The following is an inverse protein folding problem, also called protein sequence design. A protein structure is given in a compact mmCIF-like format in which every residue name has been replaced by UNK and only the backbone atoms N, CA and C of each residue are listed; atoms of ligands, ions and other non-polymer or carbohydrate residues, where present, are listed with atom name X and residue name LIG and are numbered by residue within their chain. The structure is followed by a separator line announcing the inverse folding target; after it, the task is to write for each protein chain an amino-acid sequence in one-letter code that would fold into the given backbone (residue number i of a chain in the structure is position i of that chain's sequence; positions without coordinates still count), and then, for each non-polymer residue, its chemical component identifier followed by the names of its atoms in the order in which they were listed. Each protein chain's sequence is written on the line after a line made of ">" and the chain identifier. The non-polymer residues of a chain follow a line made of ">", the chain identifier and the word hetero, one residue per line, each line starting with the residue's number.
data_IF_043556193196
#
_entry.id   IF_043556193196
#
_cell.length_a   1.000
_cell.length_b   1.000
_cell.length_c   1.000
_cell.angle_alpha   90.00
_cell.angle_beta   90.00
_cell.angle_gamma   90.00
#
_symmetry.space_group_name_H-M   'P 1'
#
loop_
_entity.id
_entity.type
_entity.pdbx_description
1 polymer ?
#
# COMPACT_ATOMS: atom_id res chain seq x y z
N UNK A 1 -7.83 -10.00 -29.40
CA UNK A 1 -8.00 -8.69 -28.04
C UNK A 1 -7.45 -7.97 -28.79
N UNK A 2 -7.48 -6.57 -28.19
CA UNK A 2 -6.83 -4.88 -28.70
C UNK A 2 -5.37 -5.50 -27.77
N UNK A 3 -4.17 -5.18 -28.57
CA UNK A 3 -2.72 -5.06 -27.35
C UNK A 3 -3.40 -4.08 -26.46
N UNK A 4 -2.80 -3.95 -25.59
CA UNK A 4 -2.47 -3.13 -24.55
C UNK A 4 -1.56 -1.61 -24.88
N UNK A 5 -2.22 -0.92 -24.76
CA UNK A 5 -1.70 0.46 -25.24
C UNK A 5 -0.44 0.89 -23.80
N UNK A 6 0.49 0.89 -23.58
CA UNK A 6 1.26 1.25 -22.37
C UNK A 6 2.33 2.22 -22.64
N UNK A 7 2.23 3.47 -22.10
CA UNK A 7 2.87 4.83 -22.30
C UNK A 7 3.47 5.51 -20.63
N UNK A 8 4.31 6.10 -20.80
CA UNK A 8 5.12 6.62 -19.67
C UNK A 8 3.98 7.81 -19.04
N UNK A 9 3.88 8.11 -18.35
CA UNK A 9 3.33 9.73 -18.07
C UNK A 9 3.42 9.93 -16.51
N UNK A 10 2.93 11.07 -16.33
CA UNK A 10 3.08 11.43 -15.48
C UNK A 10 1.29 12.02 -14.76
N UNK A 11 1.00 11.18 -14.02
CA UNK A 11 -0.18 10.42 -13.55
C UNK A 11 -0.97 11.71 -12.18
N UNK A 12 -1.92 12.23 -12.65
CA UNK A 12 -2.50 12.89 -11.92
C UNK A 12 -4.30 12.60 -11.49
N UNK A 13 -4.31 12.26 -9.89
CA UNK A 13 -5.54 12.31 -9.02
C UNK A 13 -6.25 13.49 -8.62
N UNK A 14 -7.50 13.80 -8.52
CA UNK A 14 -7.62 14.99 -7.78
C UNK A 14 -8.66 14.56 -7.31
N UNK A 15 -9.61 14.80 -6.04
CA UNK A 15 -10.59 14.20 -5.32
C UNK A 15 -11.14 15.53 -4.21
N UNK A 16 -12.79 15.79 -4.35
CA UNK A 16 -13.51 17.17 -3.49
C UNK A 16 -13.04 16.84 -2.34
N UNK A 17 -12.78 17.62 -1.35
CA UNK A 17 -12.68 17.50 -0.03
C UNK A 17 -14.33 17.38 0.69
N UNK A 18 -14.48 16.49 1.25
CA UNK A 18 -15.92 16.43 2.16
C UNK A 18 -17.07 16.04 1.00
N UNK A 19 -17.03 15.29 -0.12
CA UNK A 19 -17.87 15.50 -0.83
C UNK A 19 -18.89 14.70 -0.70
N UNK A 20 -18.36 13.20 -0.37
CA UNK A 20 -19.63 11.97 0.28
C UNK A 20 -20.45 12.38 1.25
N UNK A 21 -19.93 13.56 1.79
CA UNK A 21 -21.38 13.69 3.29
C UNK A 21 -21.33 14.76 2.69
N UNK A 22 -21.61 15.92 1.67
CA UNK A 22 -22.49 16.94 0.82
C UNK A 22 -23.33 16.31 -0.22
N UNK A 23 -23.22 15.03 -0.96
CA UNK A 23 -24.12 14.21 -1.68
C UNK A 23 -24.99 13.60 -1.26
N UNK A 24 -24.75 13.20 0.41
CA UNK A 24 -25.69 12.30 1.19
C UNK A 24 -26.58 13.41 1.75
N UNK A 25 -26.23 14.81 2.22
CA UNK A 25 -26.97 15.75 2.37
C UNK A 25 -27.49 16.28 1.70
N UNK A 26 -27.15 16.62 0.38
CA UNK A 26 -27.65 17.22 -0.78
C UNK A 26 -27.26 16.63 -2.44
N UNK A 27 -28.11 16.10 -2.78
CA UNK A 27 -27.79 15.60 -4.19
C UNK A 27 -27.54 16.50 -5.63
N UNK A 28 -28.73 17.74 -5.51
CA UNK A 28 -28.65 18.36 -6.13
C UNK A 28 -27.58 19.40 -6.29
N UNK A 29 -26.90 19.60 -5.33
CA UNK A 29 -25.90 20.60 -4.74
C UNK A 29 -24.28 19.75 -5.13
N UNK A 30 -24.38 18.51 -5.05
CA UNK A 30 -23.15 17.69 -5.12
C UNK A 30 -23.57 17.31 -6.92
N UNK A 31 -24.23 17.46 -7.78
CA UNK A 31 -24.12 17.22 -8.92
C UNK A 31 -24.06 18.73 -9.45
N UNK A 32 -24.71 20.07 -8.92
CA UNK A 32 -23.91 21.24 -9.79
C UNK A 32 -22.59 21.47 -9.52
N UNK A 33 -22.01 20.94 -8.07
CA UNK A 33 -20.50 20.82 -7.87
C UNK A 33 -19.73 19.64 -8.75
N UNK A 34 -20.37 18.66 -8.71
CA UNK A 34 -19.09 18.13 -10.66
C UNK A 34 -19.42 19.22 -11.67
N UNK A 35 -20.21 19.13 -11.92
CA UNK A 35 -20.70 19.90 -13.02
C UNK A 35 -19.40 21.65 -13.00
N UNK A 36 -19.35 22.22 -11.78
CA UNK A 36 -18.41 22.94 -11.69
C UNK A 36 -17.01 22.99 -12.06
N UNK A 37 -16.78 21.49 -11.04
CA UNK A 37 -15.31 21.71 -11.44
C UNK A 37 -14.87 20.75 -12.96
N UNK A 38 -16.00 19.91 -13.40
CA UNK A 38 -15.65 19.69 -14.56
C UNK A 38 -15.53 21.00 -15.70
N UNK A 39 -16.40 22.14 -15.31
CA UNK A 39 -16.04 23.05 -16.55
C UNK A 39 -15.00 24.04 -16.06
N UNK A 40 -14.97 24.18 -14.60
CA UNK A 40 -13.74 24.85 -14.00
C UNK A 40 -12.31 24.36 -14.64
N UNK A 41 -12.07 22.97 -14.53
CA UNK A 41 -10.49 21.96 -14.57
C UNK A 41 -10.26 22.08 -15.95
N UNK A 42 -11.46 21.23 -17.09
CA UNK A 42 -11.05 20.70 -18.16
C UNK A 42 -10.27 22.25 -19.47
N UNK A 43 -10.14 23.52 -19.09
CA UNK A 43 -9.66 24.12 -19.71
C UNK A 43 -8.07 24.48 -19.21
N UNK A 44 -8.30 24.61 -17.86
CA UNK A 44 -6.66 24.22 -17.54
C UNK A 44 -6.23 23.18 -18.08
N UNK A 45 -6.93 21.49 -17.82
CA UNK A 45 -5.97 20.42 -18.12
C UNK A 45 -5.56 20.71 -19.49
N UNK A 46 -6.78 20.82 -20.86
CA UNK A 46 -6.52 21.06 -21.82
C UNK A 46 -5.08 22.31 -22.40
N UNK A 47 -5.04 23.24 -21.92
CA UNK A 47 -4.06 24.09 -21.83
C UNK A 47 -2.94 23.80 -21.61
N UNK A 48 -2.51 22.99 -20.65
CA UNK A 48 -1.23 22.37 -20.02
C UNK A 48 -0.69 21.26 -20.65
N UNK A 49 -1.83 20.83 -21.98
CA UNK A 49 -1.47 19.08 -22.62
C UNK A 49 -1.59 17.94 -21.89
N UNK A 50 -2.64 17.89 -20.99
CA UNK A 50 -3.40 17.13 -20.20
C UNK A 50 -3.98 16.57 -20.69
N UNK A 51 -4.04 15.25 -20.58
CA UNK A 51 -5.62 13.83 -20.77
C UNK A 51 -6.08 13.36 -19.63
N UNK A 52 -7.50 14.10 -19.79
CA UNK A 52 -8.76 13.68 -19.25
C UNK A 52 -8.66 11.93 -19.50
N UNK A 53 -8.52 11.17 -18.47
CA UNK A 53 -8.59 9.81 -18.93
C UNK A 53 -9.66 9.27 -17.90
N UNK A 54 -10.14 9.61 -17.02
CA UNK A 54 -11.45 8.93 -16.46
C UNK A 54 -11.80 9.94 -15.16
N UNK A 55 -13.40 9.71 -14.78
CA UNK A 55 -14.02 10.29 -13.67
C UNK A 55 -14.54 9.16 -13.06
N UNK A 56 -14.50 9.35 -11.48
CA UNK A 56 -14.47 8.23 -10.41
C UNK A 56 -15.45 9.01 -9.11
N UNK A 57 -16.76 9.74 -9.82
CA UNK A 57 -17.38 10.47 -8.81
C UNK A 57 -17.03 11.74 -8.87
N UNK A 58 -16.24 12.06 -7.84
CA UNK A 58 -15.73 13.67 -7.22
C UNK A 58 -14.56 13.49 -8.16
N UNK A 59 -13.39 12.07 -8.10
CA UNK A 59 -12.28 11.65 -8.48
C UNK A 59 -12.15 11.98 -9.52
N UNK A 60 -10.49 12.25 -10.37
CA UNK A 60 -10.39 12.89 -11.34
C UNK A 60 -9.63 12.29 -11.98
N UNK A 61 -9.11 11.38 -12.72
CA UNK A 61 -7.70 10.91 -13.44
C UNK A 61 -7.46 11.60 -14.77
N UNK A 62 -5.89 12.23 -14.47
CA UNK A 62 -5.48 12.61 -15.33
C UNK A 62 -4.19 11.99 -15.44
N UNK A 63 -3.79 12.45 -17.05
CA UNK A 63 -2.24 12.15 -17.52
C UNK A 63 -1.55 13.35 -18.29
N UNK A 64 -0.50 13.46 -17.75
CA UNK A 64 1.07 14.44 -18.98
C UNK A 64 2.03 13.79 -19.25
N UNK A 65 2.21 14.21 -20.75
CA UNK A 65 3.31 13.62 -20.88
C UNK A 65 4.69 14.20 -20.04
N UNK A 66 4.95 15.42 -19.10
CA UNK A 66 5.72 15.48 -18.81
C UNK A 66 5.80 15.78 -17.05
N UNK A 67 6.36 15.66 -15.89
CA UNK A 67 6.40 16.50 -14.61
C UNK A 67 5.97 17.74 -14.65
N UNK A 68 6.80 18.43 -15.42
CA UNK A 68 6.49 20.11 -15.28
C UNK A 68 5.12 20.20 -15.60
N UNK A 69 4.56 19.73 -16.88
CA UNK A 69 2.92 20.23 -17.53
C UNK A 69 2.19 19.83 -16.24
N UNK A 70 1.96 18.74 -15.52
CA UNK A 70 0.91 18.32 -14.75
C UNK A 70 1.62 18.93 -13.09
N UNK A 71 2.43 19.51 -12.76
CA UNK A 71 2.53 20.06 -11.49
C UNK A 71 2.23 21.69 -11.79
N UNK A 72 2.70 22.32 -12.98
CA UNK A 72 1.95 23.59 -13.57
C UNK A 72 0.48 23.29 -13.33
N UNK A 73 0.00 22.52 -14.13
CA UNK A 73 -1.29 22.52 -13.88
C UNK A 73 -2.01 22.35 -13.23
N UNK A 74 -1.57 21.82 -11.80
CA UNK A 74 -1.87 21.31 -10.43
C UNK A 74 -1.97 22.59 -10.03
N UNK A 75 -0.92 23.39 -9.91
CA UNK A 75 -1.23 24.48 -9.46
C UNK A 75 -1.93 25.72 -9.62
N UNK A 76 -2.19 25.71 -10.97
CA UNK A 76 -3.22 26.93 -11.46
C UNK A 76 -4.32 25.96 -11.08
N UNK A 77 -4.57 24.63 -10.95
CA UNK A 77 -5.93 24.43 -10.21
C UNK A 77 -6.03 24.80 -9.00
N UNK A 78 -5.40 24.33 -8.23
CA UNK A 78 -5.68 24.92 -6.67
C UNK A 78 -5.26 26.35 -6.72
N UNK A 79 -4.68 27.52 -7.72
CA UNK A 79 -5.47 28.92 -7.66
C UNK A 79 -6.57 28.94 -7.61
N UNK A 80 -6.94 28.58 -8.93
CA UNK A 80 -8.71 28.81 -9.57
C UNK A 80 -9.59 28.04 -8.88
N UNK A 81 -9.68 27.18 -8.01
CA UNK A 81 -10.82 26.20 -7.16
C UNK A 81 -10.76 27.27 -5.98
N UNK A 82 -9.65 27.80 -5.57
CA UNK A 82 -9.52 28.46 -4.20
C UNK A 82 -10.88 29.75 -3.88
N UNK A 83 -11.47 30.06 -5.00
CA UNK A 83 -12.36 30.78 -4.90
C UNK A 83 -13.61 29.96 -5.66
N UNK A 84 -13.62 28.82 -6.23
CA UNK A 84 -14.94 28.94 -6.18
C UNK A 84 -15.52 28.11 -4.71
N UNK A 85 -16.96 28.24 -4.61
CA UNK A 85 -17.54 28.06 -3.60
C UNK A 85 -17.63 26.39 -3.52
N UNK A 86 -17.60 25.79 -2.00
CA UNK A 86 -17.08 24.20 -1.89
C UNK A 86 -16.40 23.20 -2.49
N UNK A 87 -15.57 23.84 -3.37
CA UNK A 87 -14.74 22.83 -4.56
C UNK A 87 -13.05 23.24 -4.21
N UNK A 88 -12.86 22.90 -2.80
CA UNK A 88 -11.35 22.02 -2.24
C UNK A 88 -11.16 20.99 -2.37
N UNK A 89 -10.09 20.89 -3.11
CA UNK A 89 -9.26 19.85 -3.92
C UNK A 89 -7.72 19.66 -3.07
N UNK A 90 -8.36 17.76 -3.44
CA UNK A 90 -6.59 17.01 -2.47
C UNK A 90 -6.12 16.84 -4.28
N UNK A 91 -4.78 16.82 -4.33
CA UNK A 91 -3.94 16.39 -5.67
C UNK A 91 -3.12 15.47 -5.12
N UNK A 92 -3.03 14.46 -5.39
CA UNK A 92 -2.05 13.18 -5.81
C UNK A 92 -1.07 13.26 -6.98
N UNK A 93 0.13 12.92 -6.92
CA UNK A 93 0.71 13.48 -8.22
C UNK A 93 1.88 11.82 -8.24
N UNK A 94 1.62 11.06 -9.53
CA UNK A 94 2.77 10.02 -9.10
C UNK A 94 3.52 10.26 -11.29
N UNK A 95 4.52 9.53 -11.45
CA UNK A 95 5.02 9.26 -12.56
C UNK A 95 5.25 7.55 -12.40
N UNK A 96 4.88 7.35 -13.66
CA UNK A 96 5.06 5.78 -14.05
C UNK A 96 3.89 5.83 -15.63
N UNK A 97 3.82 4.11 -15.50
CA UNK A 97 3.34 3.78 -16.64
C UNK A 97 1.94 3.83 -16.57
N UNK A 98 0.87 4.56 -17.20
CA UNK A 98 -0.55 3.98 -17.75
C UNK A 98 -0.95 3.27 -18.93
N UNK A 99 -1.89 2.38 -18.61
CA UNK A 99 -1.90 1.32 -19.60
C UNK A 99 -3.51 1.16 -19.76
N UNK A 100 -3.94 1.21 -21.15
CA UNK A 100 -4.99 1.91 -21.37
C UNK A 100 -5.51 0.20 -22.45
N UNK A 101 -6.12 0.09 -21.61
CA UNK A 101 -6.92 -1.52 -22.27
C UNK A 101 -8.68 -1.22 -22.12
N UNK A 102 -9.17 -1.34 -23.67
CA UNK A 102 -10.91 -1.80 -23.49
C UNK A 102 -11.69 -0.27 -23.16
N UNK A 103 -10.59 0.92 -23.32
CA UNK A 103 -10.86 2.27 -22.64
C UNK A 103 -10.83 3.04 -21.28
N UNK A 104 -10.33 1.32 -20.89
CA UNK A 104 -10.34 1.61 -19.19
C UNK A 104 -8.90 1.90 -18.95
N UNK A 105 -8.61 2.73 -17.61
CA UNK A 105 -7.08 2.82 -17.33
C UNK A 105 -6.70 2.06 -16.20
N UNK A 106 -5.75 1.21 -16.01
CA UNK A 106 -5.11 0.01 -15.00
C UNK A 106 -4.17 0.05 -14.84
N UNK A 107 -3.24 -0.15 -13.60
CA UNK A 107 -2.18 -0.15 -13.54
C UNK A 107 -2.07 -0.15 -12.09
N UNK A 108 -0.33 -0.38 -11.79
CA UNK A 108 0.23 -0.25 -10.54
C UNK A 108 0.44 1.47 -9.84
N UNK A 109 1.25 1.99 -10.83
CA UNK A 109 1.40 3.52 -11.00
C UNK A 109 -0.17 4.26 -10.86
N UNK A 110 -1.19 3.91 -11.71
CA UNK A 110 -2.26 4.37 -11.02
C UNK A 110 -2.88 4.46 -9.83
N UNK A 111 -2.72 2.96 -9.08
CA UNK A 111 -2.84 3.02 -8.05
C UNK A 111 -2.40 3.61 -6.98
N UNK A 112 -1.36 4.13 -7.32
CA UNK A 112 0.33 4.94 -6.45
C UNK A 112 -0.62 5.95 -6.16
N UNK A 113 -0.75 6.92 -7.25
CA UNK A 113 -1.15 8.27 -7.39
C UNK A 113 -2.74 8.43 -6.69
N UNK A 114 -3.80 7.62 -6.80
CA UNK A 114 -4.46 7.75 -6.26
C UNK A 114 -4.67 7.36 -4.90
N UNK A 115 -3.73 6.61 -4.02
CA UNK A 115 -3.41 6.49 -2.98
C UNK A 115 -2.78 7.49 -2.32
N UNK A 116 -2.10 8.52 -3.26
CA UNK A 116 -0.67 9.55 -2.54
C UNK A 116 -1.82 10.53 -2.16
N UNK A 117 -3.10 10.60 -3.07
CA UNK A 117 -3.96 11.95 -2.57
C UNK A 117 -4.75 12.06 -1.26
N UNK A 118 -4.58 11.31 -0.80
CA UNK A 118 -5.72 10.97 0.62
C UNK A 118 -4.66 11.89 1.69
N UNK A 119 -3.37 12.10 1.52
CA UNK A 119 -2.34 12.33 2.39
C UNK A 119 -2.27 14.09 1.97
N UNK A 120 -2.96 14.50 1.26
CA UNK A 120 -2.89 15.83 0.63
C UNK A 120 -3.48 16.81 1.95
N UNK A 121 -3.16 17.83 2.11
CA UNK A 121 -3.83 18.45 2.75
C UNK A 121 -4.96 19.46 1.80
N UNK A 122 -5.96 19.59 2.11
CA UNK A 122 -7.28 20.68 1.47
C UNK A 122 -6.48 21.54 0.78
N UNK A 123 -6.61 21.68 -0.35
CA UNK A 123 -5.52 22.76 -1.30
C UNK A 123 -4.52 22.74 -1.45
N UNK A 124 -4.04 21.43 -0.70
CA UNK A 124 -2.34 20.91 -1.35
C UNK A 124 -2.31 19.67 -2.79
N UNK A 125 -1.06 19.22 -2.79
CA UNK A 125 -0.45 18.79 -3.98
C UNK A 125 0.62 17.84 -3.22
N UNK A 126 0.29 16.85 -3.42
CA UNK A 126 1.40 15.81 -3.23
C UNK A 126 1.73 15.00 -3.70
N UNK A 127 3.04 14.87 -3.81
CA UNK A 127 3.96 14.07 -4.89
C UNK A 127 4.54 12.78 -4.41
N UNK A 128 5.04 12.00 -5.46
CA UNK A 128 5.75 10.26 -4.92
C UNK A 128 7.08 11.45 -4.93
N UNK A 129 8.35 10.19 -4.56
CA UNK A 129 9.51 10.27 -4.55
C UNK A 129 9.98 10.50 -6.12
N UNK A 130 9.21 9.95 -6.82
CA UNK A 130 10.17 9.85 -8.40
C UNK A 130 9.70 11.35 -8.64
N UNK A 131 8.46 12.14 -8.68
CA UNK A 131 7.91 13.44 -8.89
C UNK A 131 8.86 14.33 -8.28
N UNK A 132 8.91 14.22 -6.98
CA UNK A 132 9.63 15.50 -5.97
C UNK A 132 11.31 15.32 -6.90
N UNK A 133 12.02 13.62 -7.01
CA UNK A 133 13.25 13.81 -7.82
C UNK A 133 13.52 14.82 -8.87
N UNK A 134 12.23 14.96 -9.87
CA UNK A 134 12.04 16.08 -10.97
C UNK A 134 12.28 17.00 -10.37
N UNK A 135 11.25 17.54 -9.22
CA UNK A 135 10.99 19.03 -9.09
C UNK A 135 12.37 19.37 -8.13
N UNK A 136 12.83 19.05 -7.87
CA UNK A 136 14.32 19.22 -6.89
C UNK A 136 15.55 19.87 -7.72
N UNK A 137 15.12 19.72 -9.04
CA UNK A 137 16.09 20.13 -10.18
C UNK A 137 15.99 21.54 -10.72
N UNK A 138 14.51 22.59 -10.12
CA UNK A 138 14.22 23.65 -10.43
C UNK A 138 14.15 24.19 -9.10
N UNK A 139 14.91 25.17 -8.65
CA UNK A 139 14.84 26.28 -7.22
C UNK A 139 13.19 26.32 -6.95
N UNK A 140 12.20 26.78 -7.95
CA UNK A 140 11.13 27.40 -7.66
C UNK A 140 9.93 26.33 -7.01
N UNK A 141 10.67 25.01 -7.33
CA UNK A 141 9.37 24.41 -6.41
C UNK A 141 10.24 23.84 -4.97
N UNK A 142 9.53 24.32 -3.93
CA UNK A 142 9.78 23.67 -2.21
C UNK A 142 9.25 22.65 -1.98
N UNK A 143 9.88 21.31 -1.48
CA UNK A 143 8.66 20.35 -0.87
C UNK A 143 9.38 19.91 0.13
N UNK A 144 8.54 19.32 0.78
CA UNK A 144 8.63 18.96 2.69
C UNK A 144 7.97 17.40 2.40
N UNK A 145 8.95 16.36 3.24
CA UNK A 145 8.30 14.99 3.06
C UNK A 145 7.27 14.61 4.22
N UNK A 146 6.60 14.37 3.74
CA UNK A 146 5.23 13.70 5.00
C UNK A 146 5.52 12.44 5.19
N UNK A 147 5.98 11.83 4.84
CA UNK A 147 6.59 10.11 5.26
C UNK A 147 6.72 9.32 4.42
N UNK A 148 6.58 7.96 4.42
CA UNK A 148 6.55 6.50 3.99
C UNK A 148 5.38 5.85 4.28
N UNK A 149 3.93 6.00 3.71
CA UNK A 149 2.59 5.44 4.27
C UNK A 149 2.78 4.17 3.33
N UNK A 150 2.19 2.99 4.16
CA UNK A 150 2.31 1.61 3.20
C UNK A 150 1.02 1.98 2.41
N UNK A 151 0.80 2.45 1.01
CA UNK A 151 -0.04 2.38 0.42
C UNK A 151 -0.24 0.91 0.00
N UNK A 152 -1.70 0.71 0.93
CA UNK A 152 -2.70 -0.49 0.54
C UNK A 152 -2.56 -0.99 -1.03
N UNK A 153 -2.02 -2.30 -1.05
CA UNK A 153 -2.44 -2.77 -2.68
C UNK A 153 -0.63 -2.40 -3.60
N UNK A 154 0.20 -1.31 -2.66
CA UNK A 154 1.52 -1.18 -3.55
C UNK A 154 2.10 -1.60 -2.94
N UNK A 155 3.46 -2.64 -3.27
CA UNK A 155 4.27 -3.16 -2.64
C UNK A 155 5.82 -2.43 -2.53
N UNK A 156 6.07 -1.50 -2.99
CA UNK A 156 6.98 -0.99 -3.28
C UNK A 156 7.06 0.27 -1.79
N UNK A 157 8.14 0.39 -1.65
CA UNK A 157 8.00 1.75 -0.48
C UNK A 157 8.41 2.96 -1.40
N UNK A 158 7.25 3.72 -0.91
CA UNK A 158 7.38 5.26 -1.61
C UNK A 158 7.19 5.98 -0.63
N UNK A 159 7.69 7.14 -1.35
CA UNK A 159 8.10 8.29 -0.06
C UNK A 159 7.27 9.36 -0.59
N UNK A 160 6.23 10.06 0.10
CA UNK A 160 5.31 11.63 -0.31
C UNK A 160 5.70 12.70 0.11
N UNK A 161 5.58 13.72 -0.50
CA UNK A 161 5.95 14.78 0.11
C UNK A 161 5.20 16.17 -0.18
N UNK A 162 4.72 16.60 0.14
CA UNK A 162 3.94 17.72 -0.12
C UNK A 162 4.61 19.14 -0.73
N UNK A 163 4.24 20.06 -2.03
CA UNK A 163 4.58 21.48 -2.51
C UNK A 163 4.59 22.23 -1.90
N UNK A 164 5.33 23.04 -0.70
CA UNK A 164 4.97 23.87 0.11
C UNK A 164 5.15 25.47 -0.63
N UNK A 165 5.97 25.50 -1.73
CA UNK A 165 5.96 26.38 -3.01
C UNK A 165 4.85 27.18 -3.60
N UNK A 166 4.80 28.23 -4.13
CA UNK A 166 3.43 28.91 -4.71
C UNK A 166 2.05 28.97 -4.31
N UNK A 167 2.32 29.25 -2.63
CA UNK A 167 0.94 29.31 -1.51
C UNK A 167 0.32 28.41 -0.90
N UNK A 168 1.27 27.22 -1.39
CA UNK A 168 -0.08 26.11 -1.40
C UNK A 168 0.77 25.45 0.01
N UNK A 169 -0.69 25.11 0.79
CA UNK A 169 -0.31 24.60 2.22
C UNK A 169 0.42 23.46 2.45
N UNK A 170 0.76 23.38 3.69
CA UNK A 170 1.94 21.96 3.90
C UNK A 170 0.77 20.66 4.39
N UNK A 171 0.95 19.58 4.12
CA UNK A 171 0.74 18.96 5.01
C UNK A 171 0.96 18.33 6.49
N UNK A 172 -0.33 18.48 7.28
CA UNK A 172 0.17 18.59 8.46
C UNK A 172 -0.07 16.63 8.48
N UNK A 173 1.36 16.38 8.82
CA UNK A 173 1.13 14.74 9.45
C UNK A 173 0.36 14.31 10.20
N UNK A 174 0.07 15.18 11.51
CA UNK A 174 -0.93 14.62 12.52
C UNK A 174 -1.80 14.43 11.86
N UNK A 175 -2.80 14.99 10.97
CA UNK A 175 -4.03 14.77 10.27
C UNK A 175 -4.10 13.38 9.66
N UNK A 176 -3.02 13.27 8.91
CA UNK A 176 -2.98 11.78 7.80
C UNK A 176 -1.86 11.03 8.78
N UNK A 177 -1.58 10.87 9.87
CA UNK A 177 -1.28 10.02 10.94
C UNK A 177 -2.00 8.67 10.66
N UNK A 178 -3.17 8.89 10.96
CA UNK A 178 -4.13 7.68 11.06
C UNK A 178 -4.40 6.97 9.42
N UNK A 179 -3.75 7.37 8.59
CA UNK A 179 -3.12 6.62 7.28
C UNK A 179 -2.18 6.16 7.31
N UNK A 180 -1.08 7.06 7.82
CA UNK A 180 0.21 6.42 8.16
C UNK A 180 0.58 5.45 8.88
N UNK A 181 -0.16 5.02 9.92
CA UNK A 181 -0.41 4.22 10.53
C UNK A 181 -0.82 2.62 10.02
N UNK A 182 -2.18 3.06 9.35
CA UNK A 182 -2.60 1.86 8.68
C UNK A 182 -1.49 0.46 8.54
N UNK A 183 -0.59 0.95 7.99
CA UNK A 183 0.63 -0.01 7.95
C UNK A 183 1.86 0.09 9.21
N UNK A 184 1.46 0.03 10.07
CA UNK A 184 1.93 -0.06 11.66
C UNK A 184 2.12 -0.90 12.01
N UNK A 185 1.86 -2.55 11.90
CA UNK A 185 2.82 -3.35 12.32
C UNK A 185 3.58 -4.11 12.07
N UNK A 186 4.86 -4.21 11.44
CA UNK A 186 5.20 -5.30 12.42
C UNK A 186 7.33 -4.85 12.34
N UNK A 187 7.67 -3.84 12.56
CA UNK A 187 8.71 -2.54 12.67
C UNK A 187 9.08 -2.31 13.72
N UNK A 188 8.55 -1.72 14.60
CA UNK A 188 8.73 -1.17 16.12
C UNK A 188 9.56 -2.58 16.87
N UNK A 189 9.32 -3.49 17.05
CA UNK A 189 9.81 -4.86 17.69
C UNK A 189 10.83 -5.42 17.93
N UNK A 190 11.60 -4.75 17.25
CA UNK A 190 13.44 -5.33 17.11
C UNK A 190 14.10 -4.78 17.88
N UNK A 191 13.90 -3.21 17.87
CA UNK A 191 15.24 -2.52 18.76
C UNK A 191 15.00 -2.27 20.08
N UNK A 192 13.67 -2.66 20.87
CA UNK A 192 13.22 -2.58 22.39
C UNK A 192 13.84 -3.77 23.32
N UNK A 193 14.02 -4.71 22.18
CA UNK A 193 14.48 -5.93 23.02
C UNK A 193 16.19 -6.41 23.46
N UNK A 194 16.82 -5.27 22.65
CA UNK A 194 18.07 -5.48 23.00
C UNK A 194 18.23 -4.75 24.28
N UNK A 195 17.71 -3.46 24.52
CA UNK A 195 18.61 -2.79 25.75
C UNK A 195 18.09 -3.19 27.34
N UNK A 196 16.66 -4.30 26.96
CA UNK A 196 15.96 -4.96 27.91
C UNK A 196 16.70 -6.42 28.60
N UNK A 197 17.53 -6.73 28.20
CA UNK A 197 18.61 -7.96 28.42
C UNK A 197 19.54 -7.78 29.36
N UNK A 198 19.96 -6.44 29.19
CA UNK A 198 21.38 -6.06 29.98
C UNK A 198 21.43 -5.71 31.81
N UNK A 199 19.87 -5.65 31.86
CA UNK A 199 19.29 -5.31 33.26
C UNK A 199 18.97 -5.92 34.21
N UNK A 200 19.22 -7.47 34.14
CA UNK A 200 18.79 -8.06 35.80
C UNK A 200 19.54 -9.16 36.09
N UNK A 201 19.97 -9.03 36.91
CA UNK A 201 20.20 -10.54 38.23
C UNK A 201 21.16 -10.99 38.19
N UNK A 202 22.82 -10.20 38.30
CA UNK A 202 23.36 -10.79 39.79
C UNK A 202 21.98 -11.56 40.48
N UNK A 203 22.96 -12.76 40.69
CA UNK A 203 22.72 -13.99 41.99
C UNK A 203 23.32 -14.82 42.29
N UNK A 204 24.39 -14.36 43.24
CA UNK A 204 25.83 -15.05 43.93
C UNK A 204 25.33 -16.71 44.44
N UNK A 205 26.46 -17.29 43.32
CA UNK A 205 26.51 -18.55 44.63
C UNK A 205 27.93 -19.05 44.53
N UNK A 206 28.00 -19.18 46.04
CA UNK A 206 29.19 -19.12 46.77
C UNK A 206 29.73 -20.71 46.17
N UNK A 207 30.93 -20.68 46.27
CA UNK A 207 32.25 -21.79 45.91
C UNK A 207 33.37 -21.97 46.77
N UNK A 208 33.73 -22.03 47.94
CA UNK A 208 35.10 -22.31 48.56
C UNK A 208 35.56 -23.47 48.22
N UNK A 209 36.98 -22.81 47.38
CA UNK A 209 38.19 -23.90 47.85
C UNK A 209 38.59 -25.03 47.67
N UNK A 210 39.03 -25.79 46.86
CA UNK A 210 40.96 -26.08 46.87
C UNK A 210 41.60 -26.20 45.77
N UNK A 211 42.92 -26.14 46.03
CA UNK A 211 43.96 -25.94 44.53
C UNK A 211 44.66 -27.83 44.39
N UNK A 212 44.52 -27.85 43.41
CA UNK A 212 44.87 -29.11 42.59
C UNK A 212 45.31 -28.53 40.71
N UNK A 213 46.43 -29.08 40.05
CA UNK A 213 46.85 -28.03 38.84
C UNK A 213 46.59 -29.02 37.75
N UNK A 214 46.65 -27.87 36.62
CA UNK A 214 46.28 -27.86 34.67
C UNK A 214 47.43 -29.09 34.56
N UNK A 215 46.65 -29.74 33.13
CA UNK A 215 47.83 -30.41 32.40
C UNK A 215 47.06 -31.57 32.35
N UNK A 216 46.09 -31.97 31.61
CA UNK A 216 45.69 -33.03 30.34
C UNK A 216 44.24 -32.57 29.87
N UNK A 217 43.54 -31.80 30.21
CA UNK A 217 41.71 -31.61 29.74
C UNK A 217 41.84 -30.87 28.33
N UNK A 218 43.13 -30.01 27.47
CA UNK A 218 43.22 -28.61 26.75
C UNK A 218 42.85 -29.85 25.44
N UNK A 219 43.72 -31.40 24.82
CA UNK A 219 43.46 -31.64 23.88
C UNK A 219 42.36 -32.17 23.36
N UNK A 220 41.12 -33.40 24.66
CA UNK A 220 40.13 -33.55 24.73
C UNK A 220 38.89 -32.53 24.53
N UNK A 221 38.91 -31.27 25.31
CA UNK A 221 38.06 -30.28 25.13
C UNK A 221 37.74 -30.03 23.77
N UNK A 222 39.15 -29.66 23.10
CA UNK A 222 39.27 -29.13 21.42
C UNK A 222 38.91 -29.87 20.53
N UNK A 223 39.21 -30.99 20.86
CA UNK A 223 38.48 -32.28 19.87
C UNK A 223 36.69 -32.40 19.78
N UNK A 224 36.23 -32.42 21.04
CA UNK A 224 35.34 -32.43 21.49
C UNK A 224 34.10 -30.78 20.49
N UNK A 225 35.19 -29.71 20.51
CA UNK A 225 34.48 -28.66 20.07
C UNK A 225 34.46 -28.81 18.82
N UNK A 226 35.60 -29.54 18.04
CA UNK A 226 35.45 -29.56 16.32
C UNK A 226 34.69 -30.58 16.11
N UNK A 227 34.44 -32.12 16.62
CA UNK A 227 33.20 -32.70 16.81
C UNK A 227 31.81 -32.16 16.48
N UNK A 228 32.24 -31.38 17.61
CA UNK A 228 30.51 -30.96 17.88
C UNK A 228 30.30 -29.60 16.31
N UNK A 229 31.15 -29.08 16.01
CA UNK A 229 31.22 -28.15 14.89
C UNK A 229 30.79 -28.59 13.44
N UNK A 230 31.49 -30.13 13.62
CA UNK A 230 31.26 -30.74 12.10
C UNK A 230 30.26 -31.40 12.10
N UNK A 231 29.51 -31.73 13.08
CA UNK A 231 28.27 -32.59 13.55
C UNK A 231 26.96 -31.53 13.05
N UNK A 232 26.92 -30.11 13.14
CA UNK A 232 25.80 -29.15 13.51
C UNK A 232 25.61 -29.18 11.42
N UNK A 233 26.05 -29.06 10.33
CA UNK A 233 26.38 -28.64 9.33
C UNK A 233 25.90 -29.88 8.17
N UNK A 234 25.34 -31.71 8.80
CA UNK A 234 24.90 -32.60 7.88
C UNK A 234 23.93 -32.96 8.22
N UNK A 235 22.34 -32.53 7.57
CA UNK A 235 21.34 -33.21 7.64
C UNK A 235 20.40 -32.28 8.27
N UNK A 236 19.28 -31.75 8.34
CA UNK A 236 18.18 -32.21 7.12
C UNK A 236 17.82 -32.93 7.53
N UNK A 237 16.05 -32.09 8.33
CA UNK A 237 14.55 -32.48 8.29
C UNK A 237 14.18 -33.78 9.08
N UNK A 238 13.46 -33.51 10.14
CA UNK A 238 12.48 -33.99 10.44
C UNK A 238 11.97 -33.90 12.18
N UNK A 239 11.04 -33.51 12.44
CA UNK A 239 10.10 -33.71 13.69
C UNK A 239 10.42 -34.15 14.81
N UNK A 240 10.53 -33.22 16.09
CA UNK A 240 9.97 -33.29 17.01
C UNK A 240 8.40 -32.57 17.64
N UNK A 241 7.86 -33.36 17.83
CA UNK A 241 6.36 -32.91 17.95
C UNK A 241 6.29 -31.87 19.25
N UNK A 242 6.03 -30.83 19.72
CA UNK A 242 5.05 -30.59 20.16
C UNK A 242 3.90 -29.94 20.09
N UNK A 243 3.06 -30.81 20.34
CA UNK A 243 1.54 -30.53 19.91
C UNK A 243 0.88 -29.19 20.70
N UNK A 244 0.74 -27.85 20.50
CA UNK A 244 -0.15 -27.30 20.58
C UNK A 244 0.28 -25.84 20.22
N UNK A 245 -0.55 -25.24 18.53
CA UNK A 245 -1.66 -25.98 17.91
C UNK A 245 -1.45 -25.59 16.62
N UNK A 246 -1.53 -26.73 15.71
CA UNK A 246 -1.71 -26.37 14.27
C UNK A 246 -2.42 -25.48 13.98
N UNK A 247 -2.25 -24.41 13.65
CA UNK A 247 -2.89 -23.28 12.58
C UNK A 247 -3.77 -23.60 11.55
N UNK A 248 -5.28 -23.71 12.11
CA UNK A 248 -6.35 -24.82 11.48
C UNK A 248 -6.20 -23.49 10.50
N UNK A 249 -6.34 -24.04 8.74
CA UNK A 249 -6.33 -23.76 7.78
C UNK A 249 -7.77 -23.95 7.12
N UNK A 250 -7.82 -23.07 6.02
CA UNK A 250 -9.07 -22.99 5.86
C UNK A 250 -9.03 -22.06 3.95
N UNK A 251 -9.03 -23.05 3.32
CA UNK A 251 -9.37 -22.69 1.87
C UNK A 251 -11.23 -22.79 1.18
N UNK A 252 -11.61 -21.78 0.81
CA UNK A 252 -12.78 -21.05 0.10
C UNK A 252 -12.52 -21.47 -1.42
N UNK A 253 -13.16 -22.58 -1.85
CA UNK A 253 -13.42 -23.11 -3.07
C UNK A 253 -13.95 -22.13 -3.75
N UNK A 254 -14.45 -21.79 -5.34
CA UNK A 254 -15.11 -20.99 -6.20
C UNK A 254 -16.42 -21.05 -6.15
N UNK A 255 -17.26 -20.86 -5.62
CA UNK A 255 -18.27 -21.34 -6.22
C UNK A 255 -19.06 -21.60 -7.46
N UNK A 256 -19.46 -22.58 -7.49
CA UNK A 256 -20.02 -23.39 -9.07
C UNK A 256 -21.09 -22.35 -9.24
N UNK A 257 -21.44 -21.55 -10.23
CA UNK A 257 -22.35 -20.79 -11.03
C UNK A 257 -23.01 -21.69 -11.63
N UNK A 258 -24.55 -22.52 -11.16
CA UNK A 258 -25.83 -23.27 -11.83
C UNK A 258 -26.57 -22.49 -12.68
N UNK A 259 -26.55 -21.37 -12.85
CA UNK A 259 -27.44 -20.76 -13.94
C UNK A 259 -26.99 -20.78 -15.09
N UNK A 260 -27.95 -20.74 -16.30
CA UNK A 260 -27.91 -20.79 -17.68
C UNK A 260 -26.93 -19.34 -18.11
N UNK A 261 -26.89 -18.35 -17.27
CA UNK A 261 -26.54 -17.19 -17.67
C UNK A 261 -25.11 -16.81 -17.22
N UNK A 262 -24.03 -16.58 -18.02
CA UNK A 262 -22.73 -16.39 -18.19
C UNK A 262 -22.22 -15.25 -17.27
N UNK A 263 -22.91 -14.33 -17.41
CA UNK A 263 -23.00 -12.87 -16.29
C UNK A 263 -22.98 -13.48 -14.73
N UNK A 264 -23.81 -14.62 -14.17
CA UNK A 264 -23.83 -14.65 -12.78
C UNK A 264 -22.20 -15.47 -12.17
N UNK A 265 -21.70 -15.73 -13.39
CA UNK A 265 -20.28 -16.31 -12.52
C UNK A 265 -19.69 -15.07 -12.12
N UNK A 266 -19.54 -13.83 -12.11
CA UNK A 266 -19.08 -13.02 -11.27
C UNK A 266 -19.84 -13.09 -9.83
N UNK A 267 -21.01 -12.77 -9.91
CA UNK A 267 -21.89 -13.11 -8.85
C UNK A 267 -21.31 -14.41 -7.68
N UNK A 268 -20.76 -14.96 -8.55
CA UNK A 268 -20.49 -16.63 -7.17
C UNK A 268 -19.09 -16.04 -7.41
N UNK A 269 -18.51 -15.89 -8.21
CA UNK A 269 -16.54 -15.15 -7.73
C UNK A 269 -16.79 -14.81 -6.57
N UNK A 270 -17.44 -13.23 -6.57
CA UNK A 270 -17.55 -12.28 -5.72
C UNK A 270 -17.94 -12.86 -4.59
N UNK A 271 -18.77 -14.04 -4.01
CA UNK A 271 -19.27 -14.48 -2.77
C UNK A 271 -18.43 -15.20 -2.37
N UNK A 272 -17.71 -16.14 -2.88
CA UNK A 272 -15.78 -16.60 -2.65
C UNK A 272 -15.08 -15.90 -2.39
N UNK A 273 -14.53 -14.47 -3.05
CA UNK A 273 -14.25 -13.74 -1.95
C UNK A 273 -14.51 -13.09 -0.95
N UNK A 274 -15.98 -12.83 -1.07
CA UNK A 274 -16.17 -12.22 0.10
C UNK A 274 -16.22 -13.10 1.68
N UNK A 275 -16.05 -14.27 1.31
CA UNK A 275 -15.94 -15.65 2.68
C UNK A 275 -14.61 -15.76 2.55
N UNK A 276 -13.58 -15.50 1.55
CA UNK A 276 -12.51 -15.28 1.77
C UNK A 276 -11.82 -14.12 2.44
N UNK A 277 -12.24 -12.96 2.07
CA UNK A 277 -12.35 -11.95 3.12
C UNK A 277 -12.91 -12.04 4.68
N UNK A 278 -13.76 -12.42 4.86
CA UNK A 278 -14.86 -12.75 6.23
C UNK A 278 -13.60 -13.43 7.14
N UNK A 279 -12.77 -14.71 6.48
CA UNK A 279 -12.36 -15.96 7.12
C UNK A 279 -11.23 -15.14 7.30
N UNK A 280 -10.80 -14.38 6.41
CA UNK A 280 -9.37 -13.57 6.88
C UNK A 280 -8.83 -13.20 7.93
N UNK A 281 -10.12 -12.20 8.87
CA UNK A 281 -10.11 -11.40 10.49
C UNK A 281 -10.38 -12.08 11.66
N UNK A 282 -10.40 -13.83 11.06
CA UNK A 282 -10.07 -14.78 12.15
C UNK A 282 -8.67 -14.94 12.84
N UNK A 283 -8.26 -14.31 14.06
CA UNK A 283 -7.19 -14.59 14.62
C UNK A 283 -7.22 -16.18 15.06
N UNK A 284 -5.85 -16.22 14.38
CA UNK A 284 -5.29 -18.22 14.23
C UNK A 284 -5.89 -18.61 13.57
N UNK A 285 -6.61 -18.44 12.13
CA UNK A 285 -7.22 -18.80 11.33
C UNK A 285 -6.22 -18.43 9.72
N UNK A 286 -5.09 -19.76 9.38
CA UNK A 286 -4.65 -19.41 7.84
C UNK A 286 -5.77 -19.94 6.64
N UNK A 287 -6.05 -18.63 6.44
CA UNK A 287 -6.99 -18.25 4.71
C UNK A 287 -6.41 -18.84 3.73
N UNK A 288 -6.03 -19.88 2.96
CA UNK A 288 -5.51 -19.92 1.54
C UNK A 288 -5.97 -18.89 0.57
N UNK A 289 -5.05 -18.27 -0.34
CA UNK A 289 -4.96 -17.23 -0.74
C UNK A 289 -6.25 -17.65 -2.07
N UNK A 290 -6.61 -16.32 -2.57
CA UNK A 290 -8.03 -16.40 -3.59
C UNK A 290 -7.25 -17.09 -4.85
N UNK A 291 -5.73 -16.59 -5.28
CA UNK A 291 -5.14 -17.36 -6.66
C UNK A 291 -4.94 -18.53 -6.74
N UNK A 292 -4.90 -18.93 -5.03
CA UNK A 292 -4.73 -20.51 -4.88
C UNK A 292 -5.72 -21.52 -5.01
N UNK A 293 -6.90 -21.24 -4.19
CA UNK A 293 -8.38 -21.74 -4.23
C UNK A 293 -8.91 -21.76 -5.77
N UNK A 294 -8.86 -20.52 -6.74
CA UNK A 294 -9.30 -19.97 -7.67
C UNK A 294 -8.74 -21.00 -8.99
N UNK A 295 -7.19 -21.97 -7.98
CA UNK A 295 -6.72 -22.69 -9.33
C UNK A 295 -7.46 -24.03 -9.48
N UNK A 296 -8.25 -24.05 -8.27
CA UNK A 296 -9.55 -25.36 -8.49
C UNK A 296 -10.84 -25.42 -9.09
N UNK A 297 -10.89 -23.80 -9.80
CA UNK A 297 -12.12 -23.90 -10.45
C UNK A 297 -12.43 -24.52 -10.77
N UNK A 298 -13.66 -25.11 -11.57
CA UNK A 298 -14.41 -25.99 -12.78
C UNK A 298 -13.36 -27.76 -12.19
N UNK A 299 -12.95 -28.02 -11.11
CA UNK A 299 -12.20 -29.31 -11.14
C UNK A 299 -13.62 -30.14 -9.94
N UNK A 300 -13.79 -31.10 -10.90
CA UNK A 300 -14.25 -31.94 -9.50
C UNK A 300 -13.48 -33.89 -9.35
N UNK A 301 -12.33 -33.04 -9.10
CA UNK A 301 -11.38 -34.43 -8.51
C UNK A 301 -11.07 -34.13 -7.18
N UNK A 302 -11.30 -32.95 -6.47
CA UNK A 302 -11.21 -32.37 -4.90
C UNK A 302 -12.24 -33.45 -4.56
N UNK A 303 -11.76 -34.32 -3.71
CA UNK A 303 -11.95 -34.66 -2.18
C UNK A 303 -12.14 -33.75 -1.36
N UNK A 304 -13.31 -33.44 -0.86
CA UNK A 304 -13.01 -32.47 0.36
C UNK A 304 -13.35 -33.43 1.64
N UNK A 305 -12.71 -33.29 2.62
CA UNK A 305 -12.68 -34.07 3.49
C UNK A 305 -13.95 -34.53 4.33
N UNK A 306 -14.11 -35.80 4.65
CA UNK A 306 -15.20 -35.81 5.19
C UNK A 306 -15.78 -35.24 6.60
#
# INVERSE_FOLDING_TARGET
>A
MSEPNRKLATIVFTDIVGFTQMSAENEPLAIQLLETQRTTLRPIVDRHGGEWLKEMGDGLLLAFQTTKEAIECCIEIQHTVKNVANLDLRIGVHQGEVVVQGGDVIGDDVNIASRSEPFAAPGGIVVTDRVNASLMRDPVYQTKLIGKPALKGVLQEIKLYCITSHGLPETDISQVSAKLDGGRSTIEQEQATIDYSLSQKMVTTKVSSSKIPLILGGVVVFLVIIAGLIFIEGQGVNSTISSSGEKKSIAVLPFVNMSSDKENEYFSDGITEEILNYLSKIKDLRVISRTSAFTYKERTDISIAD
#
